data_IF_632737157891
#
_entry.id   IF_632737157891
#
_cell.length_a   1.000
_cell.length_b   1.000
_cell.length_c   1.000
_cell.angle_alpha   90.00
_cell.angle_beta   90.00
_cell.angle_gamma   90.00
#
_symmetry.space_group_name_H-M   'P 1'
#
loop_
_entity.id
_entity.type
_entity.pdbx_description
1 polymer ?
#
# COMPACT_ATOMS: atom_id res chain seq x y z
N UNK A 1 7.75 -6.98 22.45
CA UNK A 1 6.79 -7.13 23.08
C UNK A 1 5.82 -5.71 23.88
N UNK A 2 6.41 -4.62 22.81
CA UNK A 2 6.08 -3.08 23.36
C UNK A 2 4.54 -2.60 23.20
N UNK A 3 4.13 -2.97 22.22
CA UNK A 3 2.91 -3.05 21.59
C UNK A 3 1.85 -4.52 21.80
N UNK A 4 1.16 -4.34 22.97
CA UNK A 4 -0.09 -5.58 23.12
C UNK A 4 -1.14 -5.71 21.81
N UNK A 5 -0.39 -5.97 20.96
CA UNK A 5 -1.27 -6.48 19.22
C UNK A 5 -1.13 -8.10 19.35
N UNK A 6 -2.17 -8.48 18.51
CA UNK A 6 -2.18 -9.94 18.21
C UNK A 6 -1.34 -10.58 16.94
N UNK A 7 -1.00 -11.22 16.56
CA UNK A 7 -0.06 -11.39 15.90
C UNK A 7 -0.66 -12.96 15.42
N UNK A 8 -0.97 -12.63 13.46
CA UNK A 8 -1.10 -13.61 13.09
C UNK A 8 -0.25 -13.93 11.61
N UNK A 9 -0.52 -15.17 11.32
CA UNK A 9 0.85 -15.55 10.64
C UNK A 9 -0.37 -16.63 9.58
N UNK A 10 0.06 -16.30 8.23
CA UNK A 10 -0.38 -17.44 7.17
C UNK A 10 -0.32 -18.61 7.33
N UNK A 11 -0.78 -19.41 6.39
CA UNK A 11 -0.36 -21.10 6.35
C UNK A 11 0.62 -21.23 5.52
N UNK A 12 1.78 -22.03 6.05
CA UNK A 12 2.57 -22.26 5.01
C UNK A 12 1.96 -23.30 3.65
N UNK A 13 2.54 -22.85 2.53
CA UNK A 13 2.47 -22.77 0.97
C UNK A 13 1.11 -22.67 1.01
N UNK A 14 0.35 -20.99 1.66
CA UNK A 14 -0.94 -20.92 1.52
C UNK A 14 -0.66 -18.83 1.01
N UNK A 15 -0.09 -18.80 -0.17
CA UNK A 15 0.01 -17.58 -0.62
C UNK A 15 -1.44 -16.77 -1.03
N UNK A 16 -2.66 -17.53 -1.33
CA UNK A 16 -3.68 -16.87 -1.63
C UNK A 16 -4.19 -15.64 -0.03
N UNK A 17 -3.95 -16.24 1.24
CA UNK A 17 -4.02 -15.79 2.32
C UNK A 17 -3.56 -14.77 2.34
N UNK A 18 -2.27 -14.56 1.76
CA UNK A 18 -1.51 -12.77 1.80
C UNK A 18 -2.18 -12.05 -0.21
N UNK A 19 -3.08 -12.40 -0.89
CA UNK A 19 -3.30 -11.89 -2.03
C UNK A 19 -3.13 -10.52 -1.86
N UNK A 20 -3.58 -9.43 -1.14
CA UNK A 20 -3.67 -8.28 -1.12
C UNK A 20 -2.32 -7.70 -0.84
N UNK A 21 -1.74 -8.31 -0.42
CA UNK A 21 -0.02 -8.07 0.24
C UNK A 21 0.66 -7.88 -1.38
N UNK A 22 0.58 -8.93 -1.56
CA UNK A 22 0.93 -9.50 -3.61
C UNK A 22 0.64 -8.94 -4.14
N UNK A 23 -0.69 -8.50 -4.34
CA UNK A 23 -1.20 -6.96 -5.17
C UNK A 23 -0.42 -5.65 -5.04
N UNK A 24 -0.16 -5.20 -3.61
CA UNK A 24 0.31 -3.83 -3.09
C UNK A 24 2.22 -3.53 -3.16
N UNK A 25 2.59 -5.36 -3.46
CA UNK A 25 3.87 -5.01 -3.52
C UNK A 25 4.33 -5.08 -5.26
N UNK A 26 3.25 -5.86 -6.09
CA UNK A 26 3.36 -5.88 -7.67
C UNK A 26 3.40 -4.12 -8.03
N UNK A 27 2.47 -3.66 -6.83
CA UNK A 27 1.63 -1.97 -7.85
C UNK A 27 3.54 -1.18 -7.10
N UNK A 28 3.99 -1.45 -5.70
CA UNK A 28 5.25 -0.92 -5.34
C UNK A 28 6.38 -1.29 -5.87
N UNK A 29 6.35 -2.16 -6.97
CA UNK A 29 7.64 -2.40 -7.82
C UNK A 29 7.05 -1.76 -9.26
N UNK A 30 6.14 -1.41 -9.87
CA UNK A 30 5.79 -0.18 -10.85
C UNK A 30 6.81 1.03 -10.52
N UNK A 31 7.16 1.46 -9.43
CA UNK A 31 8.09 2.49 -8.76
C UNK A 31 9.35 2.07 -8.42
N UNK A 32 9.79 1.07 -8.01
CA UNK A 32 11.09 0.44 -7.32
C UNK A 32 11.28 -0.86 -7.84
N UNK A 33 11.25 -0.86 -9.26
CA UNK A 33 11.88 -2.25 -9.51
C UNK A 33 12.82 -3.26 -8.67
N UNK A 34 12.42 -4.87 -9.04
CA UNK A 34 13.18 -5.50 -8.52
C UNK A 34 14.78 -5.22 -8.36
N UNK A 35 15.41 -5.34 -7.61
CA UNK A 35 16.99 -4.50 -7.49
C UNK A 35 17.35 -3.20 -7.02
N UNK A 36 16.26 -2.12 -7.26
CA UNK A 36 16.35 -0.88 -6.34
C UNK A 36 17.20 -1.30 -4.89
N UNK A 37 17.94 -0.63 -4.97
CA UNK A 37 18.91 -0.34 -4.00
C UNK A 37 18.09 0.59 -2.95
N UNK A 38 17.52 0.16 -2.07
CA UNK A 38 16.65 1.62 -1.07
C UNK A 38 17.54 2.10 -0.15
N UNK A 39 18.87 1.90 -0.12
CA UNK A 39 19.57 3.23 0.65
C UNK A 39 19.72 4.43 0.02
N UNK A 40 19.49 4.22 -1.63
CA UNK A 40 19.70 5.33 -2.89
C UNK A 40 18.97 5.59 -3.00
N UNK A 41 17.65 4.89 -2.14
CA UNK A 41 15.97 6.10 -2.83
C UNK A 41 15.99 6.96 -1.53
N UNK A 42 15.75 8.21 -2.09
CA UNK A 42 14.69 9.26 -1.06
C UNK A 42 13.90 9.09 0.08
N UNK A 43 13.80 9.29 1.37
CA UNK A 43 12.93 9.36 2.17
C UNK A 43 11.49 9.89 1.26
N UNK A 44 11.81 10.94 0.52
CA UNK A 44 11.45 11.92 -0.25
C UNK A 44 10.15 11.13 -1.23
N UNK A 45 10.88 10.40 -2.10
CA UNK A 45 10.63 9.60 -3.22
C UNK A 45 9.85 8.47 -2.16
N UNK A 46 10.29 7.33 -1.46
CA UNK A 46 9.40 6.57 -0.65
C UNK A 46 7.79 7.25 -0.51
N UNK A 47 8.15 8.63 0.41
CA UNK A 47 6.95 9.31 0.55
C UNK A 47 5.64 9.39 -0.75
N UNK A 48 6.78 10.29 -1.56
CA UNK A 48 5.80 10.59 -2.84
C UNK A 48 4.85 9.25 -3.55
N UNK A 49 5.91 7.86 -3.52
CA UNK A 49 4.83 6.53 -3.99
C UNK A 49 4.26 5.80 -3.22
N UNK A 50 4.15 6.42 -1.77
CA UNK A 50 3.20 5.62 -0.89
C UNK A 50 1.77 7.02 -0.78
N UNK A 51 2.31 8.13 -0.41
CA UNK A 51 1.09 8.81 -1.37
C UNK A 51 0.49 8.48 -2.64
N UNK A 52 1.30 8.23 -3.64
CA UNK A 52 0.10 8.19 -4.37
C UNK A 52 -0.56 6.85 -4.41
N UNK A 53 0.36 5.42 -4.21
CA UNK A 53 -0.47 4.07 -3.65
C UNK A 53 -1.70 4.78 -2.76
N UNK A 54 -1.48 5.24 -1.68
CA UNK A 54 -2.53 5.38 -0.89
C UNK A 54 -3.72 6.59 -1.61
N UNK A 55 -3.49 7.41 -2.19
CA UNK A 55 -4.96 8.51 -2.57
C UNK A 55 -4.82 7.86 -4.18
N UNK A 56 -4.44 6.61 -3.96
CA UNK A 56 -4.79 6.14 -5.48
C UNK A 56 -6.10 5.05 -5.80
N UNK A 57 -7.24 5.98 -6.67
CA UNK A 57 -8.50 5.20 -6.52
C UNK A 57 -8.95 3.32 -7.23
N UNK A 58 -8.89 2.38 -6.50
CA UNK A 58 -9.16 1.14 -6.75
C UNK A 58 -10.76 1.18 -7.42
N UNK A 59 -10.41 0.26 -8.83
CA UNK A 59 -11.83 -0.01 -8.85
C UNK A 59 -12.61 -1.33 -8.28
N UNK A 60 -11.48 -2.21 -7.39
CA UNK A 60 -12.22 -3.06 -6.22
C UNK A 60 -13.09 -2.87 -5.51
N UNK A 61 -12.45 -1.23 -4.99
CA UNK A 61 -13.27 -0.56 -4.23
C UNK A 61 -14.46 0.82 -4.57
N UNK A 62 -15.00 0.29 -5.61
CA UNK A 62 -15.94 1.22 -5.78
C UNK A 62 -15.53 2.71 -6.73
N UNK A 63 -14.50 2.79 -7.19
CA UNK A 63 -13.37 3.83 -6.84
C UNK A 63 -13.12 4.78 -6.39
N UNK A 64 -13.17 4.04 -4.99
CA UNK A 64 -12.24 5.02 -3.81
C UNK A 64 -11.14 4.80 -3.09
N UNK A 65 -10.47 5.54 -2.72
CA UNK A 65 -8.94 6.05 -2.42
C UNK A 65 -8.82 4.51 -1.11
N UNK A 66 -7.95 4.10 -0.92
CA UNK A 66 -7.58 3.43 0.57
C UNK A 66 -7.52 4.38 1.99
N UNK A 67 -7.21 5.75 1.64
CA UNK A 67 -7.36 6.53 2.24
C UNK A 67 -8.71 7.03 3.05
N UNK A 68 -9.53 7.06 1.72
CA UNK A 68 -10.76 7.46 2.13
C UNK A 68 -11.48 6.21 2.83
N UNK A 69 -10.92 5.14 2.88
CA UNK A 69 -11.99 3.59 3.32
C UNK A 69 -11.44 3.92 4.70
N UNK A 70 -9.95 4.24 5.01
CA UNK A 70 -9.13 3.92 6.45
C UNK A 70 -9.47 5.21 7.17
N UNK A 71 -9.53 6.37 6.66
CA UNK A 71 -9.70 7.66 7.59
C UNK A 71 -11.26 8.00 7.81
N UNK A 72 -11.97 7.70 6.23
CA UNK A 72 -13.71 8.15 6.49
C UNK A 72 -13.68 9.18 6.06
N UNK A 73 -12.33 10.03 5.49
CA UNK A 73 -12.71 11.76 5.32
C UNK A 73 -12.17 11.28 2.86
N UNK A 74 -13.29 11.81 2.77
CA UNK A 74 -13.33 11.80 1.06
C UNK A 74 -11.53 12.52 1.17
N UNK A 75 -10.80 11.86 0.28
CA UNK A 75 -9.51 13.09 -0.43
C UNK A 75 -9.77 13.06 -1.23
N UNK A 76 -10.31 14.23 -2.12
CA UNK A 76 -10.76 14.26 -3.02
C UNK A 76 -9.46 15.18 -3.77
N UNK A 77 -8.75 14.14 -4.78
CA UNK A 77 -7.50 14.45 -5.48
C UNK A 77 -7.76 15.21 -6.87
N UNK A 78 -9.35 16.01 -6.77
CA UNK A 78 -9.95 17.05 -7.88
C UNK A 78 -9.98 18.19 -6.74
N UNK A 79 -9.06 19.39 -7.50
CA UNK A 79 -9.63 20.71 -6.48
C UNK A 79 -10.85 21.25 -7.41
N UNK A 80 -12.35 21.99 -6.36
CA UNK A 80 -13.04 22.29 -7.39
C UNK A 80 -12.92 23.03 -8.25
#
# INVERSE_FOLDING_TARGET
KKLETQIYFAHPYSPWERGINENINGLIRQYFPKGTDFNEVSDQEINFVVNRLNNRPRKTRGGKTPNELFKGIRTCLLPD
#
